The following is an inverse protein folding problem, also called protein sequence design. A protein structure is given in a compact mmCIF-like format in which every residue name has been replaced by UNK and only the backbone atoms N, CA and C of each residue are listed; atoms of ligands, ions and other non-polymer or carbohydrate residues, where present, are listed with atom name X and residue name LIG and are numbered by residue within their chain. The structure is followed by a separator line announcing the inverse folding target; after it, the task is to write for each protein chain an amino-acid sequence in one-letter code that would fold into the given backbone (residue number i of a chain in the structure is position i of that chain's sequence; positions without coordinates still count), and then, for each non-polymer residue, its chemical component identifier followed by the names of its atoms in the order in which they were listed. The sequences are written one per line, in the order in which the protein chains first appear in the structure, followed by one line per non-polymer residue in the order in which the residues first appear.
data_IF_374086879480
#
_entry.id   IF_374086879480
#
_cell.length_a   1.000
_cell.length_b   1.000
_cell.length_c   1.000
_cell.angle_alpha   90.00
_cell.angle_beta   90.00
_cell.angle_gamma   90.00
#
_symmetry.space_group_name_H-M   'P 1'
#
loop_
_entity.id
_entity.type
_entity.pdbx_description
1 polymer ?
#
# COMPACT_ATOMS: atom_id res chain seq x y z
N UNK A 1 6.40 -38.26 -3.09
CA UNK A 1 5.74 -37.26 -2.24
C UNK A 1 6.94 -36.73 -2.01
N UNK A 2 7.53 -35.82 -2.25
CA UNK A 2 8.79 -34.85 -1.66
C UNK A 2 8.87 -34.64 -0.49
N UNK A 3 9.11 -34.70 0.40
CA UNK A 3 9.03 -34.32 1.96
C UNK A 3 9.61 -32.84 2.45
N UNK A 4 10.31 -32.68 1.04
CA UNK A 4 11.14 -30.83 1.58
C UNK A 4 11.58 -30.33 -0.06
N UNK A 5 10.82 -29.23 0.02
CA UNK A 5 11.25 -28.17 -1.40
C UNK A 5 12.20 -27.08 -0.91
N UNK A 6 13.55 -27.15 -1.42
CA UNK A 6 14.52 -26.15 -1.07
C UNK A 6 14.06 -24.80 -1.64
N UNK A 7 14.33 -24.32 -0.25
CA UNK A 7 14.15 -22.57 -0.34
C UNK A 7 14.12 -21.96 -2.02
N UNK A 8 15.53 -22.82 -2.67
CA UNK A 8 15.07 -21.58 -4.03
C UNK A 8 14.62 -22.34 -5.02
N UNK A 9 13.91 -23.67 -5.06
CA UNK A 9 12.89 -24.27 -5.54
C UNK A 9 11.32 -23.53 -5.33
N UNK A 10 11.34 -22.86 -4.31
CA UNK A 10 9.71 -22.64 -3.59
C UNK A 10 9.76 -21.25 -4.30
N UNK A 11 10.90 -20.03 -4.46
CA UNK A 11 10.90 -19.18 -4.79
C UNK A 11 11.34 -18.30 -5.56
N UNK A 12 11.76 -19.02 -6.81
CA UNK A 12 12.69 -18.43 -7.88
C UNK A 12 12.42 -19.14 -9.16
N UNK A 13 10.98 -19.22 -9.85
CA UNK A 13 10.60 -19.29 -10.85
C UNK A 13 10.83 -18.67 -12.18
N UNK A 14 11.73 -19.19 -12.94
CA UNK A 14 12.31 -17.58 -14.20
C UNK A 14 10.98 -16.70 -14.68
N UNK A 15 9.35 -17.23 -14.23
CA UNK A 15 8.50 -15.94 -14.42
C UNK A 15 8.70 -14.86 -13.45
N UNK A 16 9.27 -15.26 -12.37
CA UNK A 16 8.85 -13.89 -11.14
C UNK A 16 10.40 -13.17 -11.81
N UNK A 17 10.20 -11.79 -12.22
CA UNK A 17 11.33 -11.13 -12.16
C UNK A 17 11.70 -9.74 -11.55
N UNK A 18 12.65 -9.89 -10.25
CA UNK A 18 12.58 -8.99 -9.49
C UNK A 18 12.82 -7.52 -9.99
N UNK A 19 12.29 -6.51 -9.93
CA UNK A 19 12.83 -5.20 -10.48
C UNK A 19 12.86 -3.78 -9.44
N UNK A 20 14.04 -3.41 -9.11
CA UNK A 20 13.94 -2.45 -8.67
C UNK A 20 13.15 -0.90 -8.46
N UNK A 21 12.75 -0.25 -7.54
CA UNK A 21 12.07 0.61 -7.05
C UNK A 21 12.22 1.78 -8.10
N UNK A 22 13.46 2.32 -8.61
CA UNK A 22 14.04 2.98 -9.97
C UNK A 22 13.26 2.39 -11.45
N UNK A 23 13.40 1.09 -11.06
CA UNK A 23 12.71 0.19 -12.83
C UNK A 23 11.39 0.62 -12.54
N UNK A 24 10.57 0.40 -11.17
CA UNK A 24 9.22 0.20 -10.85
C UNK A 24 8.90 1.78 -11.45
N UNK A 25 9.31 2.67 -11.01
CA UNK A 25 8.94 4.14 -11.61
C UNK A 25 9.26 4.66 -12.88
N UNK A 26 10.60 3.64 -13.78
CA UNK A 26 10.52 3.99 -15.12
C UNK A 26 9.63 3.17 -15.86
N UNK A 27 8.78 2.29 -15.40
CA UNK A 27 7.99 1.34 -15.60
C UNK A 27 6.78 1.94 -16.44
N UNK A 28 6.70 2.18 -18.19
CA UNK A 28 6.00 2.86 -18.63
C UNK A 28 4.65 2.36 -18.45
N UNK A 29 4.24 1.59 -17.95
CA UNK A 29 3.14 1.15 -17.85
C UNK A 29 2.44 1.49 -16.06
N UNK A 30 3.79 1.93 -15.26
CA UNK A 30 3.30 2.52 -13.90
C UNK A 30 3.30 4.17 -14.15
N UNK A 31 3.90 4.77 -15.06
CA UNK A 31 3.95 6.34 -16.11
C UNK A 31 2.54 6.72 -15.92
N UNK A 32 1.76 7.49 -15.50
CA UNK A 32 0.46 7.87 -15.84
C UNK A 32 1.39 8.67 -17.21
N UNK A 33 0.32 8.07 -18.69
CA UNK A 33 0.63 8.96 -19.62
C UNK A 33 0.31 10.12 -19.39
N UNK A 34 1.38 11.44 -19.69
CA UNK A 34 0.58 12.30 -20.04
C UNK A 34 0.00 12.26 -21.43
N UNK A 35 -0.60 13.06 -21.44
CA UNK A 35 -1.60 12.83 -22.63
C UNK A 35 -0.64 13.43 -23.94
N UNK A 36 -1.34 13.08 -25.03
CA UNK A 36 -0.32 13.69 -26.14
C UNK A 36 -1.11 14.91 -26.55
N UNK A 37 -1.95 15.36 -25.67
CA UNK A 37 -2.97 16.23 -26.41
C UNK A 37 -2.82 17.59 -25.79
N UNK A 38 -1.92 17.79 -24.78
CA UNK A 38 -1.55 18.97 -23.81
C UNK A 38 -2.47 19.48 -22.73
N UNK A 39 -3.80 18.75 -22.35
CA UNK A 39 -4.41 19.05 -21.24
C UNK A 39 -4.16 18.50 -19.82
N UNK A 40 -3.77 19.12 -19.24
CA UNK A 40 -3.66 18.34 -17.27
C UNK A 40 -5.09 17.92 -17.04
N UNK A 41 -5.39 16.67 -16.59
CA UNK A 41 -6.94 16.34 -16.03
C UNK A 41 -6.69 17.40 -14.91
N UNK A 42 -7.87 17.87 -14.57
CA UNK A 42 -8.39 18.48 -13.60
C UNK A 42 -8.74 18.05 -12.33
N UNK A 43 -8.42 16.32 -12.11
CA UNK A 43 -7.99 15.50 -11.07
C UNK A 43 -7.10 14.59 -11.37
N UNK A 44 -5.80 13.90 -10.97
CA UNK A 44 -5.05 12.77 -10.96
C UNK A 44 -6.49 11.50 -10.23
N UNK A 45 -7.48 11.56 -9.38
CA UNK A 45 -8.36 10.92 -9.33
C UNK A 45 -8.77 9.64 -10.62
N UNK A 46 -9.29 8.97 -10.24
CA UNK A 46 -9.48 7.03 -11.01
C UNK A 46 -11.17 7.68 -11.73
N UNK A 47 -11.42 7.93 -12.65
CA UNK A 47 -12.56 8.42 -13.24
C UNK A 47 -12.68 7.24 -14.59
N UNK A 48 -13.95 7.41 -15.13
CA UNK A 48 -14.14 5.65 -16.20
C UNK A 48 -13.88 6.90 -17.27
N UNK A 49 -13.92 8.27 -17.10
CA UNK A 49 -13.57 8.82 -18.41
C UNK A 49 -11.99 9.03 -18.97
N UNK A 50 -10.86 8.59 -18.11
CA UNK A 50 -9.56 9.00 -18.30
C UNK A 50 -8.83 7.66 -19.41
N UNK A 51 -8.37 8.12 -20.34
CA UNK A 51 -7.83 7.17 -21.09
C UNK A 51 -7.27 6.40 -20.75
N UNK A 52 -6.45 6.19 -19.34
CA UNK A 52 -5.90 5.26 -18.55
C UNK A 52 -6.71 4.66 -17.59
N UNK A 53 -7.90 4.85 -17.45
CA UNK A 53 -8.46 4.33 -16.68
C UNK A 53 -8.73 2.91 -16.53
N UNK A 54 -9.33 2.29 -17.11
CA UNK A 54 -8.75 0.61 -17.44
C UNK A 54 -7.44 0.26 -17.07
N UNK A 55 -6.76 0.43 -17.05
CA UNK A 55 -5.39 -0.07 -16.97
C UNK A 55 -4.66 0.29 -15.56
N UNK A 56 -4.96 1.71 -14.89
CA UNK A 56 -4.94 1.81 -13.86
C UNK A 56 -5.80 1.38 -12.89
N UNK A 57 -7.34 1.01 -12.85
CA UNK A 57 -7.86 -0.23 -11.92
C UNK A 57 -7.49 -1.41 -11.93
N UNK A 58 -7.14 -1.87 -12.99
CA UNK A 58 -6.56 -2.89 -12.72
C UNK A 58 -5.06 -3.52 -12.14
N UNK A 59 -4.49 -2.55 -12.50
CA UNK A 59 -3.07 -2.31 -11.36
C UNK A 59 -3.17 -2.29 -10.05
N UNK A 60 -4.14 -1.06 -10.05
CA UNK A 60 -4.48 -0.41 -8.38
C UNK A 60 -5.38 -1.97 -7.72
N UNK A 61 -6.33 -2.76 -8.38
CA UNK A 61 -6.73 -3.76 -7.93
C UNK A 61 -5.77 -5.15 -7.81
N UNK A 62 -5.03 -5.23 -8.78
CA UNK A 62 -3.80 -6.02 -8.30
C UNK A 62 -3.54 -6.07 -7.36
N UNK A 63 -2.36 -4.53 -7.07
CA UNK A 63 -1.86 -4.52 -5.90
C UNK A 63 -2.98 -4.68 -4.32
N UNK A 64 -4.08 -4.27 -4.37
CA UNK A 64 -5.20 -4.78 -3.22
C UNK A 64 -4.96 -5.99 -3.15
N UNK A 65 -4.99 -7.24 -4.08
CA UNK A 65 -5.03 -8.35 -4.32
C UNK A 65 -3.79 -9.13 -3.42
N UNK A 66 -2.52 -8.44 -4.13
CA UNK A 66 -1.25 -8.48 -3.20
C UNK A 66 -1.01 -7.93 -1.55
N UNK A 67 -1.58 -6.67 -1.39
CA UNK A 67 -1.77 -6.49 0.04
C UNK A 67 -2.61 -7.25 1.06
N UNK A 68 -3.82 -7.77 0.29
CA UNK A 68 -4.26 -8.81 1.36
C UNK A 68 -3.88 -10.01 1.40
N UNK A 69 -3.27 -10.74 0.36
CA UNK A 69 -2.11 -11.80 0.48
C UNK A 69 -1.33 -11.69 2.33
N UNK A 70 -0.16 -10.13 1.75
CA UNK A 70 0.84 -9.81 2.92
C UNK A 70 -0.11 -9.33 4.40
N UNK A 71 -1.41 -8.72 4.06
CA UNK A 71 -2.26 -8.71 5.51
C UNK A 71 -2.52 -9.60 6.08
N UNK A 72 -2.87 -11.03 5.26
CA UNK A 72 -3.34 -11.97 5.81
C UNK A 72 -1.98 -12.79 6.53
N UNK A 73 -1.03 -12.76 6.02
CA UNK A 73 0.59 -13.17 6.77
C UNK A 73 0.67 -12.54 8.10
N UNK A 74 0.60 -10.71 8.13
CA UNK A 74 0.92 -10.23 8.71
C UNK A 74 -0.47 -10.50 10.38
N UNK A 75 -1.61 -10.46 10.24
CA UNK A 75 -2.42 -10.91 11.18
C UNK A 75 -2.05 -12.49 11.51
N UNK A 76 -1.64 -13.32 10.81
CA UNK A 76 -1.40 -14.98 11.08
C UNK A 76 -0.29 -14.91 12.40
N UNK A 77 0.86 -14.10 11.78
CA UNK A 77 2.22 -13.91 12.54
C UNK A 77 1.99 -13.37 14.04
N UNK A 78 0.90 -12.06 13.56
CA UNK A 78 0.47 -11.75 15.19
C UNK A 78 -0.23 -12.47 15.77
N UNK A 79 -1.20 -12.96 15.18
CA UNK A 79 -1.77 -13.93 16.18
C UNK A 79 -1.11 -14.95 16.84
N UNK A 80 0.39 -15.83 15.89
CA UNK A 80 1.17 -16.60 16.41
C UNK A 80 1.80 -16.43 17.45
N UNK A 81 2.32 -14.57 17.58
CA UNK A 81 3.70 -14.54 17.96
C UNK A 81 3.18 -14.01 19.73
N UNK A 82 2.17 -13.26 19.70
CA UNK A 82 1.74 -13.26 21.01
C UNK A 82 1.70 -14.44 21.96
N UNK A 83 1.97 -14.38 23.25
CA UNK A 83 1.16 -15.61 24.12
C UNK A 83 -0.26 -15.46 24.49
N UNK A 84 -1.39 -16.49 24.89
CA UNK A 84 -2.02 -16.18 25.42
C UNK A 84 -1.84 -16.23 27.18
N UNK A 85 -2.38 -15.18 28.07
CA UNK A 85 -1.61 -15.31 29.50
C UNK A 85 -2.55 -13.77 30.16
N UNK A 86 -2.33 -14.23 31.46
CA UNK A 86 -2.96 -12.64 32.30
C UNK A 86 -1.92 -11.60 32.03
N UNK A 87 -1.08 -11.12 31.74
CA UNK A 87 -0.35 -9.86 31.12
C UNK A 87 1.11 -10.48 32.30
N UNK A 88 1.09 -10.81 32.77
CA UNK A 88 2.32 -11.15 33.62
C UNK A 88 3.50 -11.43 33.49
N UNK A 89 3.81 -11.87 32.33
CA UNK A 89 5.30 -11.92 31.56
C UNK A 89 4.90 -11.19 30.07
N UNK A 90 6.19 -10.66 29.50
CA UNK A 90 6.31 -9.84 28.13
C UNK A 90 5.32 -10.67 27.21
N UNK A 91 4.93 -10.15 26.11
CA UNK A 91 4.07 -10.29 25.08
C UNK A 91 2.68 -11.60 25.42
N UNK A 92 2.82 -11.77 27.01
CA UNK A 92 1.63 -12.74 27.47
C UNK A 92 -0.06 -11.64 26.88
N UNK A 93 -0.82 -11.71 26.47
CA UNK A 93 -2.16 -11.62 26.27
C UNK A 93 -3.68 -12.09 26.48
N UNK A 94 -4.47 -11.20 26.66
CA UNK A 94 -5.85 -11.53 26.82
C UNK A 94 -6.28 -12.53 25.34
N UNK A 95 -7.05 -14.26 25.47
CA UNK A 95 -7.56 -14.32 24.39
C UNK A 95 -8.12 -14.02 23.62
N UNK A 96 -8.63 -12.73 23.94
CA UNK A 96 -9.41 -11.86 22.85
C UNK A 96 -8.64 -11.16 21.75
N UNK A 97 -7.43 -11.13 22.38
CA UNK A 97 -6.11 -10.70 21.12
C UNK A 97 -6.11 -11.23 19.85
N UNK A 98 -5.71 -12.28 20.46
CA UNK A 98 -5.45 -13.47 19.62
C UNK A 98 -6.67 -13.77 18.92
N UNK A 99 -7.92 -13.71 19.39
CA UNK A 99 -8.96 -14.20 18.52
C UNK A 99 -9.47 -13.11 18.09
N UNK A 100 -9.35 -11.59 18.45
CA UNK A 100 -9.55 -10.83 16.87
C UNK A 100 -8.62 -10.48 16.21
N UNK A 101 -7.12 -11.18 16.11
CA UNK A 101 -5.90 -11.20 15.27
C UNK A 101 -6.73 -12.39 14.12
N UNK A 102 -7.04 -13.79 14.57
CA UNK A 102 -7.38 -14.47 13.99
C UNK A 102 -8.64 -14.27 13.54
N UNK A 103 -9.61 -13.26 14.00
CA UNK A 103 -10.37 -12.89 12.71
C UNK A 103 -10.44 -12.29 11.73
N UNK A 104 -8.99 -10.88 12.06
CA UNK A 104 -8.94 -10.29 10.81
C UNK A 104 -7.92 -11.50 9.83
N UNK A 105 -6.80 -12.31 10.26
CA UNK A 105 -6.44 -13.19 9.11
C UNK A 105 -7.60 -14.20 8.56
N UNK A 106 -9.15 -14.59 9.09
CA UNK A 106 -9.87 -15.20 7.98
C UNK A 106 -10.56 -14.04 7.28
N UNK A 107 -10.80 -12.64 7.79
CA UNK A 107 -11.40 -11.28 6.96
C UNK A 107 -10.44 -11.06 5.66
N UNK A 108 -9.27 -11.28 5.96
CA UNK A 108 -8.21 -11.20 5.02
C UNK A 108 -7.69 -12.55 3.49
N UNK A 109 -8.32 -13.60 4.09
CA UNK A 109 -8.35 -14.41 3.77
C UNK A 109 -9.59 -14.72 2.26
N UNK A 110 -10.56 -13.95 2.86
CA UNK A 110 -11.59 -13.75 2.69
C UNK A 110 -11.56 -12.24 1.34
N UNK A 111 -10.69 -11.41 1.95
CA UNK A 111 -10.67 -10.34 0.73
C UNK A 111 -9.75 -10.79 -0.56
N UNK A 112 -8.59 -11.14 -0.12
CA UNK A 112 -7.66 -12.26 -1.12
C UNK A 112 -8.84 -13.27 -1.73
N UNK A 113 -10.02 -14.12 -2.12
CA UNK A 113 -10.89 -14.78 -2.42
C UNK A 113 -11.86 -13.85 -3.47
N UNK A 114 -12.25 -12.65 -2.82
CA UNK A 114 -12.82 -11.21 -3.16
C UNK A 114 -12.25 -10.78 -4.49
N UNK A 115 -10.80 -10.76 -4.37
CA UNK A 115 -9.79 -9.77 -5.03
C UNK A 115 -9.24 -10.18 -6.25
N UNK A 116 -9.42 -11.72 -6.09
CA UNK A 116 -9.21 -12.53 -7.26
C UNK A 116 -10.51 -12.84 -8.08
N UNK A 117 -11.64 -12.68 -7.56
CA UNK A 117 -12.80 -12.67 -8.38
C UNK A 117 -12.58 -11.24 -9.18
N UNK A 118 -12.67 -10.23 -8.46
CA UNK A 118 -12.47 -8.72 -8.76
C UNK A 118 -11.67 -8.64 -9.91
N UNK A 119 -10.32 -9.03 -9.78
CA UNK A 119 -9.51 -9.92 -11.07
C UNK A 119 -10.09 -10.24 -12.42
N UNK A 120 -11.07 -11.34 -11.92
CA UNK A 120 -11.42 -11.96 -13.15
C UNK A 120 -12.57 -11.13 -13.85
N UNK A 121 -13.28 -10.80 -12.79
CA UNK A 121 -14.39 -9.89 -13.35
C UNK A 121 -13.73 -8.61 -14.38
N UNK A 122 -12.67 -8.03 -13.60
CA UNK A 122 -12.25 -7.05 -14.06
C UNK A 122 -11.49 -7.39 -15.74
N UNK A 123 -11.27 -8.69 -15.50
CA UNK A 123 -10.30 -9.24 -16.84
C UNK A 123 -8.83 -9.01 -16.75
N UNK A 124 -8.02 -8.73 -16.05
CA UNK A 124 -6.80 -9.33 -15.02
C UNK A 124 -6.37 -10.27 -14.89
N UNK A 125 -4.92 -10.70 -14.97
CA UNK A 125 -4.46 -12.08 -14.94
C UNK A 125 -3.84 -12.26 -13.48
N UNK A 126 -3.68 -12.49 -12.54
CA UNK A 126 -2.72 -13.15 -11.35
C UNK A 126 -1.13 -12.66 -11.72
N UNK A 127 -0.51 -12.08 -11.26
CA UNK A 127 0.56 -11.35 -11.86
C UNK A 127 0.98 -11.01 -13.14
N UNK A 128 0.15 -10.05 -13.22
CA UNK A 128 -0.19 -8.98 -14.62
C UNK A 128 0.81 -7.88 -14.52
N UNK A 129 0.66 -7.55 -12.96
CA UNK A 129 1.33 -5.94 -12.75
C UNK A 129 2.74 -6.47 -11.57
N UNK A 130 3.31 -5.29 -11.71
CA UNK A 130 4.48 -5.48 -10.76
C UNK A 130 4.13 -5.13 -9.26
N UNK A 131 4.72 -5.87 -8.42
CA UNK A 131 4.12 -6.00 -7.02
C UNK A 131 5.31 -5.42 -6.16
N UNK A 132 5.16 -5.37 -4.78
CA UNK A 132 5.81 -5.02 -4.43
C UNK A 132 5.59 -5.45 -2.55
N UNK A 133 6.74 -6.04 -1.68
CA UNK A 133 6.74 -6.45 -0.21
C UNK A 133 7.04 -5.81 0.95
N UNK A 134 6.58 -4.90 0.68
CA UNK A 134 6.74 -3.69 1.92
C UNK A 134 5.45 -4.04 2.85
N UNK A 135 4.80 -4.55 2.89
CA UNK A 135 3.54 -4.54 3.62
C UNK A 135 4.29 -6.28 4.51
N UNK A 136 4.51 -7.17 3.54
CA UNK A 136 5.30 -8.11 4.29
C UNK A 136 6.30 -7.85 5.02
N UNK A 137 7.30 -6.96 4.82
CA UNK A 137 8.52 -6.32 5.16
C UNK A 137 8.28 -5.80 6.74
N UNK A 138 6.80 -4.83 6.34
CA UNK A 138 6.51 -4.39 7.74
C UNK A 138 5.99 -5.51 8.91
N UNK A 139 5.33 -6.42 8.47
CA UNK A 139 4.97 -7.62 8.95
C UNK A 139 5.68 -8.83 9.48
N UNK A 140 6.77 -8.61 9.10
CA UNK A 140 8.23 -9.76 9.38
C UNK A 140 8.98 -8.74 10.65
N UNK A 141 8.16 -7.23 11.32
CA UNK A 141 9.34 -6.98 12.65
C UNK A 141 9.10 -8.04 13.47
N UNK A 142 9.62 -7.86 14.37
CA UNK A 142 9.94 -9.02 15.72
C UNK A 142 9.61 -8.81 16.73
N UNK A 143 8.82 -7.59 17.44
CA UNK A 143 8.00 -7.54 17.48
C UNK A 143 6.29 -7.20 17.36
N UNK A 144 5.62 -8.31 18.02
CA UNK A 144 4.57 -8.07 17.82
C UNK A 144 3.69 -6.66 17.78
N UNK A 145 3.98 -5.88 19.02
CA UNK A 145 3.50 -4.38 18.92
C UNK A 145 3.63 -3.66 17.97
N UNK A 146 4.88 -3.93 17.14
CA UNK A 146 5.55 -2.66 16.04
C UNK A 146 4.57 -3.13 15.05
N UNK A 147 3.85 -4.53 14.93
CA UNK A 147 3.24 -5.08 14.41
C UNK A 147 1.44 -4.49 14.23
N UNK A 148 1.39 -4.07 15.17
CA UNK A 148 -0.22 -3.74 15.88
C UNK A 148 -0.12 -1.74 15.33
N UNK A 149 1.17 -1.35 15.40
CA UNK A 149 1.35 -0.37 15.05
C UNK A 149 1.44 0.31 13.19
N UNK A 150 2.15 -0.84 13.30
CA UNK A 150 3.15 -0.57 11.56
C UNK A 150 2.16 -1.15 10.75
N UNK A 151 1.42 -2.11 10.94
CA UNK A 151 0.44 -3.20 9.70
C UNK A 151 -1.10 -2.68 10.43
N UNK A 152 -1.76 -2.94 11.12
CA UNK A 152 -3.11 -2.36 11.76
C UNK A 152 -3.30 -0.75 11.48
N UNK A 153 -2.27 -0.12 12.27
CA UNK A 153 -2.68 1.23 12.47
C UNK A 153 -2.11 1.96 10.78
N UNK A 154 -0.86 1.94 10.42
CA UNK A 154 -0.52 2.49 9.11
C UNK A 154 -0.83 1.56 8.02
N UNK A 155 -0.58 0.66 7.72
CA UNK A 155 -1.20 -0.05 6.69
C UNK A 155 -2.32 -0.29 6.12
N UNK A 156 -3.23 -0.82 7.30
CA UNK A 156 -4.62 -0.99 7.27
C UNK A 156 -5.48 0.12 6.96
N UNK A 157 -4.85 1.42 7.83
CA UNK A 157 -4.80 2.61 7.90
C UNK A 157 -5.13 3.17 6.09
N UNK A 158 -3.95 2.60 5.18
CA UNK A 158 -4.05 3.42 4.14
C UNK A 158 -5.33 2.51 3.35
N UNK A 159 -5.42 1.19 3.64
CA UNK A 159 -5.97 0.19 2.71
C UNK A 159 -7.28 0.69 2.81
N UNK A 160 -7.72 1.69 4.09
CA UNK A 160 -9.47 2.22 3.85
C UNK A 160 -9.41 3.48 2.67
N UNK A 161 -8.15 3.79 2.69
CA UNK A 161 -7.89 4.76 1.62
C UNK A 161 -8.57 4.57 0.01
N UNK A 162 -7.52 3.18 -0.03
CA UNK A 162 -7.64 2.78 -1.28
C UNK A 162 -8.68 2.29 -1.71
N UNK A 163 -9.56 1.30 -1.01
CA UNK A 163 -10.94 0.65 -0.59
C UNK A 163 -11.72 1.79 -1.22
N UNK A 164 -11.98 3.08 -0.77
CA UNK A 164 -12.39 3.63 -0.50
C UNK A 164 -12.76 4.32 -2.20
N UNK A 165 -11.18 4.77 -2.24
CA UNK A 165 -11.30 5.17 -4.02
C UNK A 165 -11.79 4.34 -5.15
N UNK A 166 -11.64 2.25 -4.49
CA UNK A 166 -11.96 1.47 -5.62
C UNK A 166 -13.92 1.43 -5.86
N UNK A 167 -13.89 1.91 -4.60
CA UNK A 167 -15.50 1.69 -4.54
C UNK A 167 -16.33 3.07 -5.32
N UNK A 168 -15.64 3.64 -5.27
CA UNK A 168 -16.51 5.28 -5.62
C UNK A 168 -16.07 5.55 -7.28
N UNK A 169 -14.90 4.47 -7.58
CA UNK A 169 -15.00 4.45 -8.69
C UNK A 169 -16.25 3.08 -9.22
N UNK A 170 -16.19 2.41 -8.85
CA UNK A 170 -17.26 1.26 -8.92
C UNK A 170 -18.64 1.81 -9.32
N UNK A 171 -18.76 2.95 -8.39
CA UNK A 171 -20.11 3.63 -8.48
C UNK A 171 -19.96 4.31 -9.66
N UNK A 172 -19.24 5.36 -9.96
CA UNK A 172 -19.26 6.44 -10.83
C UNK A 172 -18.85 5.41 -12.41
N UNK A 173 -18.23 4.32 -12.33
CA UNK A 173 -18.32 3.41 -13.88
C UNK A 173 -19.30 3.17 -13.99
N UNK A 174 -20.60 2.58 -13.07
CA UNK A 174 -21.96 1.54 -13.20
C UNK A 174 -21.48 0.51 -12.60
N UNK A 175 -20.42 -0.17 -12.38
CA UNK A 175 -20.24 -1.26 -11.80
C UNK A 175 -20.52 -2.07 -10.72
N UNK A 176 -21.67 -2.05 -9.86
CA UNK A 176 -22.36 -2.46 -8.78
C UNK A 176 -21.42 -3.58 -8.51
N UNK A 177 -20.92 -4.47 -8.64
CA UNK A 177 -19.95 -5.45 -8.49
C UNK A 177 -18.51 -5.31 -7.69
N UNK A 178 -17.30 -4.02 -8.57
CA UNK A 178 -16.83 -3.99 -7.66
C UNK A 178 -17.51 -2.84 -6.88
N UNK A 179 -18.41 -2.01 -7.10
CA UNK A 179 -18.82 -0.83 -5.67
C UNK A 179 -19.06 -1.63 -4.48
N UNK A 180 -19.35 -3.04 -4.81
CA UNK A 180 -20.08 -3.73 -3.66
C UNK A 180 -19.23 -4.30 -2.95
N UNK A 181 -18.29 -5.06 -3.77
CA UNK A 181 -16.95 -5.93 -3.18
C UNK A 181 -16.61 -4.97 -2.55
N UNK A 182 -15.73 -3.54 -2.51
CA UNK A 182 -15.00 -2.67 -1.94
C UNK A 182 -15.72 -2.01 -0.76
N UNK A 183 -16.92 -1.73 -0.72
CA UNK A 183 -17.39 -1.62 0.10
C UNK A 183 -17.39 -2.28 1.37
N UNK A 184 -17.77 -4.27 1.10
CA UNK A 184 -17.96 -4.72 1.83
C UNK A 184 -16.56 -5.25 2.76
N UNK A 185 -15.12 -5.04 1.90
CA UNK A 185 -13.79 -4.86 2.80
C UNK A 185 -13.68 -3.87 3.22
N UNK A 186 -13.80 -2.72 2.76
CA UNK A 186 -13.72 -1.24 3.36
C UNK A 186 -14.55 -1.54 4.73
N UNK A 187 -15.47 -1.91 5.16
CA UNK A 187 -16.04 -2.66 6.37
C UNK A 187 -15.22 -3.06 7.46
N UNK A 188 -14.99 -4.26 6.70
CA UNK A 188 -14.06 -4.89 7.57
C UNK A 188 -12.43 -4.88 8.34
N UNK A 189 -11.93 -3.53 7.08
CA UNK A 189 -10.81 -2.78 7.59
C UNK A 189 -11.19 -1.61 8.51
N UNK A 190 -11.82 -1.04 8.21
CA UNK A 190 -12.27 0.18 9.45
C UNK A 190 -12.32 -0.39 11.07
N UNK A 191 -12.70 -1.79 10.73
CA UNK A 191 -12.93 -3.34 12.29
C UNK A 191 -11.13 -3.34 12.48
N UNK A 192 -10.16 -3.83 11.64
CA UNK A 192 -9.31 -4.32 11.60
C UNK A 192 -8.14 -2.77 12.57
N UNK A 193 -8.23 -1.54 11.60
CA UNK A 193 -7.50 -0.57 12.21
C UNK A 193 -8.29 0.05 13.56
N UNK A 194 -8.95 -0.12 13.70
CA UNK A 194 -9.89 0.12 15.19
C UNK A 194 -9.42 -1.05 15.88
N UNK A 195 -9.28 -2.63 15.75
CA UNK A 195 -8.86 -3.19 16.62
C UNK A 195 -7.46 -3.17 17.26
N UNK A 196 -6.14 -2.71 16.19
CA UNK A 196 -5.09 -2.54 16.42
C UNK A 196 -4.72 -1.30 17.23
N UNK A 197 -5.58 -0.72 16.63
CA UNK A 197 -5.74 0.74 17.73
C UNK A 197 -5.73 0.54 19.44
N UNK A 198 -6.73 -0.06 19.42
CA UNK A 198 -7.41 -0.58 21.48
C UNK A 198 -6.27 -1.40 21.18
N UNK A 199 -5.83 -2.34 20.63
CA UNK A 199 -4.94 -3.28 21.13
C UNK A 199 -3.36 -2.35 21.66
N UNK A 200 -2.85 -2.42 20.77
CA UNK A 200 -1.39 -1.15 20.79
C UNK A 200 -1.59 -0.18 22.10
N UNK A 201 -2.86 0.73 22.50
CA UNK A 201 -2.97 0.83 23.80
C UNK A 201 -3.10 -0.23 25.17
N UNK A 202 -3.58 -0.80 24.84
CA UNK A 202 -3.86 -2.15 25.75
C UNK A 202 -2.76 -2.44 26.15
N UNK A 203 -1.84 -3.54 25.26
CA UNK A 203 -0.87 -4.33 25.57
C UNK A 203 0.26 -3.24 25.81
N UNK A 204 0.42 -2.33 26.07
CA UNK A 204 1.39 -0.82 26.11
C UNK A 204 1.04 -0.15 27.13
N UNK A 205 -0.24 0.04 28.17
CA UNK A 205 -0.69 0.23 29.19
C UNK A 205 1.06 0.75 30.30
N UNK A 206 1.46 -0.19 30.81
CA UNK A 206 2.07 -0.35 31.61
C UNK A 206 3.88 0.19 30.89
N UNK A 207 3.41 0.12 29.61
CA UNK A 207 5.15 -0.11 28.82
C UNK A 207 5.12 1.22 27.68
N UNK A 208 5.13 2.69 28.42
CA UNK A 208 5.26 3.98 27.68
C UNK A 208 6.25 4.26 26.45
N UNK A 209 7.42 3.51 26.78
CA UNK A 209 8.98 3.28 26.17
C UNK A 209 8.28 2.37 24.67
N UNK A 210 8.10 1.24 25.07
CA UNK A 210 7.85 -0.03 23.84
C UNK A 210 6.44 0.96 23.20
N UNK A 211 5.63 1.33 23.58
CA UNK A 211 4.42 2.56 23.17
C UNK A 211 5.02 3.51 22.20
N UNK A 212 5.77 4.49 22.63
CA UNK A 212 6.64 5.34 21.45
C UNK A 212 7.22 4.67 20.50
N UNK A 213 8.31 3.56 20.81
CA UNK A 213 8.87 3.02 19.85
C UNK A 213 8.05 2.67 18.42
N UNK A 214 6.77 1.83 19.20
CA UNK A 214 6.04 1.59 17.85
C UNK A 214 5.23 2.46 16.70
N UNK A 215 4.58 3.90 17.89
CA UNK A 215 4.64 4.49 17.18
C UNK A 215 5.43 5.40 16.42
N UNK A 216 7.27 5.28 16.76
CA UNK A 216 8.03 5.93 15.42
C UNK A 216 8.24 4.98 14.64
N UNK A 217 7.88 3.29 14.91
CA UNK A 217 8.07 2.58 13.89
C UNK A 217 6.51 2.78 12.96
N UNK A 218 5.80 3.03 13.48
CA UNK A 218 4.50 3.41 12.71
C UNK A 218 4.32 4.44 11.26
N UNK A 219 4.73 5.88 11.85
CA UNK A 219 5.38 7.27 11.61
C UNK A 219 6.51 6.35 10.06
N UNK A 220 7.71 5.47 10.43
CA UNK A 220 8.33 5.23 9.45
C UNK A 220 7.80 4.24 8.39
N UNK A 221 6.65 3.53 8.60
CA UNK A 221 5.87 2.90 7.79
C UNK A 221 4.96 4.01 6.94
N UNK A 222 4.34 4.71 7.49
CA UNK A 222 3.45 6.09 6.94
C UNK A 222 4.32 6.77 6.04
N UNK A 223 5.53 7.02 6.25
CA UNK A 223 6.36 7.90 5.20
C UNK A 223 6.84 6.96 4.03
N UNK A 224 7.13 5.84 4.40
CA UNK A 224 7.58 4.89 2.77
C UNK A 224 6.26 4.57 2.35
N UNK A 225 5.29 4.61 2.70
CA UNK A 225 3.79 4.12 2.37
C UNK A 225 3.08 5.28 1.79
N UNK A 226 3.37 6.55 1.94
CA UNK A 226 3.09 7.71 1.53
C UNK A 226 3.33 7.85 -0.17
N UNK A 227 3.89 6.66 -0.96
CA UNK A 227 3.69 6.50 -2.12
C UNK A 227 4.11 7.18 -2.76
N UNK A 228 5.16 8.12 -2.21
CA UNK A 228 6.03 9.14 -2.90
C UNK A 228 4.94 10.44 -2.90
N UNK A 229 3.78 10.85 -2.48
CA UNK A 229 2.74 11.62 -2.96
C UNK A 229 1.58 11.17 -3.86
N UNK A 230 1.09 9.36 -3.74
CA UNK A 230 0.42 9.48 -4.40
C UNK A 230 -1.21 9.62 -4.09
N UNK A 231 -1.02 9.26 -2.26
CA UNK A 231 -1.89 9.93 -1.56
C UNK A 231 -2.07 11.13 -0.86
N UNK A 232 -2.72 12.19 -0.85
CA UNK A 232 -3.13 13.08 -0.15
C UNK A 232 -4.76 13.63 -0.01
N UNK A 233 -4.81 15.19 0.56
CA UNK A 233 -6.34 15.53 0.12
C UNK A 233 -6.33 16.69 -0.89
N UNK A 234 -5.00 16.50 -1.86
CA UNK A 234 -5.15 17.27 -3.04
C UNK A 234 -5.66 15.86 -4.33
N UNK A 235 -6.62 17.13 -4.92
CA UNK A 235 -7.07 16.70 -6.38
C UNK A 235 -5.83 16.40 -7.47
N UNK A 236 -4.57 16.39 -7.36
CA UNK A 236 -3.44 15.94 -7.93
C UNK A 236 -3.02 15.21 -7.35
N UNK A 237 -3.28 14.39 -6.02
CA UNK A 237 -3.24 12.90 -6.08
C UNK A 237 -4.38 11.71 -6.52
N UNK A 238 -4.13 10.49 -6.85
CA UNK A 238 -4.65 9.67 -7.17
C UNK A 238 -5.59 8.85 -5.93
N UNK A 239 -5.10 9.09 -4.83
CA UNK A 239 -5.68 8.39 -3.70
C UNK A 239 -6.08 9.73 -2.44
N UNK A 240 -6.93 10.01 -2.32
CA UNK A 240 -7.69 10.57 -1.46
C UNK A 240 -7.72 9.70 0.15
N UNK A 241 -7.56 10.81 1.40
CA UNK A 241 -7.23 10.76 2.38
C UNK A 241 -8.87 10.55 2.95
N UNK A 242 -9.56 9.21 3.46
CA UNK A 242 -10.72 8.76 3.59
C UNK A 242 -11.16 9.34 5.18
N UNK A 243 -11.06 10.62 5.21
CA UNK A 243 -11.15 10.90 7.00
C UNK A 243 -11.86 10.34 7.71
N UNK A 244 -13.47 10.37 7.01
CA UNK A 244 -14.59 9.48 8.03
C UNK A 244 -14.19 8.27 8.85
N UNK A 245 -14.10 6.94 7.43
CA UNK A 245 -13.58 6.45 8.17
C UNK A 245 -12.22 5.86 8.35
N UNK A 246 -11.31 7.02 8.48
CA UNK A 246 -9.86 6.98 9.50
C UNK A 246 -10.67 7.29 11.00
N UNK A 247 -11.70 8.15 10.77
CA UNK A 247 -12.24 8.56 12.34
C UNK A 247 -13.00 7.40 13.05
N UNK A 248 -13.88 6.56 12.01
CA UNK A 248 -14.39 5.65 12.38
C UNK A 248 -13.36 4.57 13.02
N UNK A 249 -12.19 4.18 13.05
CA UNK A 249 -11.20 3.34 12.56
C UNK A 249 -10.60 3.99 13.97
N UNK A 250 -10.98 5.15 14.83
CA UNK A 250 -10.15 5.34 16.07
C UNK A 250 -9.23 6.38 15.91
N UNK A 251 -9.18 7.18 14.96
CA UNK A 251 -8.09 8.21 14.52
C UNK A 251 -8.75 9.15 15.19
N UNK A 252 -7.41 10.15 15.53
CA UNK A 252 -7.90 11.69 16.53
C UNK A 252 -8.09 12.49 14.93
N UNK A 253 -9.02 13.53 15.06
CA UNK A 253 -8.49 14.60 13.81
C UNK A 253 -6.92 15.08 13.98
N UNK A 254 -6.14 15.31 15.00
CA UNK A 254 -4.80 15.34 15.23
C UNK A 254 -3.71 14.70 14.46
N UNK A 255 -4.45 13.37 14.75
CA UNK A 255 -3.30 12.15 13.61
C UNK A 255 -4.13 12.17 11.78
N UNK A 256 -5.32 12.03 11.62
CA UNK A 256 -5.34 12.24 10.20
C UNK A 256 -5.22 13.88 9.70
N UNK A 257 -4.91 14.88 10.35
CA UNK A 257 -4.48 15.80 10.00
C UNK A 257 -2.69 16.01 9.50
N UNK A 258 -2.17 15.01 11.00
CA UNK A 258 -0.46 14.46 10.65
C UNK A 258 -0.48 13.74 9.40
N UNK A 259 -1.12 12.88 9.25
CA UNK A 259 -1.13 12.11 7.65
C UNK A 259 -1.41 12.81 7.11
N UNK A 260 -2.14 13.85 6.47
CA UNK A 260 -2.57 14.42 5.78
C UNK A 260 -1.70 15.41 5.22
N UNK A 261 -0.76 15.76 6.63
CA UNK A 261 0.25 16.91 6.40
C UNK A 261 1.66 16.02 5.62
N UNK A 262 1.73 15.04 6.11
CA UNK A 262 2.85 14.35 5.51
C UNK A 262 2.87 13.69 4.15
N UNK A 263 1.32 13.44 3.98
CA UNK A 263 1.25 13.19 2.67
C UNK A 263 1.49 14.02 1.71
N UNK A 264 1.03 15.33 2.20
CA UNK A 264 1.05 16.25 1.29
C UNK A 264 2.50 16.83 0.93
N UNK A 265 3.18 16.85 1.66
CA UNK A 265 4.86 17.21 2.09
C UNK A 265 5.02 16.32 0.66
N UNK A 266 4.91 14.97 0.75
CA UNK A 266 5.80 14.07 -0.19
C UNK A 266 4.97 13.97 -1.51
N UNK A 267 3.83 15.20 -1.64
CA UNK A 267 3.38 15.08 -3.13
C UNK A 267 4.14 15.80 -3.41
N UNK A 268 4.17 17.35 -2.98
CA UNK A 268 5.29 18.55 -2.95
C UNK A 268 7.39 17.77 -3.39
N UNK A 269 7.65 16.83 -2.61
CA UNK A 269 8.49 16.56 -2.91
C UNK A 269 8.87 15.69 -4.55
N UNK A 270 8.23 15.14 -4.53
CA UNK A 270 7.91 14.50 -5.79
C UNK A 270 7.94 15.13 -7.22
N UNK A 271 7.14 16.47 -7.26
CA UNK A 271 7.23 17.40 -7.86
C UNK A 271 8.12 18.17 -8.17
N UNK A 272 8.64 18.53 -6.74
CA UNK A 272 9.65 19.44 -7.08
C UNK A 272 10.93 18.21 -8.02
N UNK A 273 11.32 16.59 -7.68
CA UNK A 273 12.01 15.74 -8.29
C UNK A 273 11.78 15.70 -9.67
N UNK A 274 10.46 15.99 -9.94
CA UNK A 274 10.03 15.67 -11.42
C UNK A 274 10.03 16.76 -12.33
N UNK A 275 10.25 17.99 -11.77
CA UNK A 275 10.45 19.70 -12.62
C UNK A 275 12.19 19.53 -12.09
N UNK A 276 13.17 19.12 -11.54
CA UNK A 276 14.13 19.27 -11.60
C UNK A 276 14.63 18.19 -12.43
N UNK A 277 13.99 16.83 -12.51
CA UNK A 277 14.64 15.81 -13.80
C UNK A 277 14.73 16.35 -15.26
N UNK A 278 13.29 17.31 -15.37
CA UNK A 278 13.06 17.73 -16.70
C UNK A 278 14.28 18.84 -17.27
N UNK A 279 14.42 19.36 -16.60
CA UNK A 279 15.07 20.77 -16.40
C UNK A 279 16.65 19.90 -16.40
N UNK A 280 17.17 19.10 -15.96
CA UNK A 280 18.36 18.23 -16.69
C UNK A 280 18.46 17.26 -17.67
N UNK A 281 17.15 17.08 -17.72
CA UNK A 281 17.07 16.15 -19.36
C UNK A 281 17.06 17.23 -20.75
N UNK A 282 17.03 18.35 -20.38
CA UNK A 282 17.00 19.59 -21.43
C UNK A 282 18.38 19.73 -21.31
N UNK A 283 19.51 19.42 -20.98
CA UNK A 283 20.49 20.04 -20.98
C UNK A 283 22.24 19.05 -21.59
N UNK A 284 21.58 17.48 -21.86
CA UNK A 284 22.21 16.45 -22.21
C UNK A 284 22.05 16.74 -24.02
N UNK A 285 20.68 17.17 -24.50
CA UNK A 285 20.53 17.48 -25.81
C UNK A 285 21.22 18.72 -26.62
N UNK A 286 22.20 19.59 -26.14
CA UNK A 286 23.00 20.61 -26.81
C UNK A 286 24.48 20.34 -27.32
N UNK A 287 24.93 19.39 -26.98
CA UNK A 287 26.36 19.22 -27.01
C UNK A 287 26.51 17.85 -28.09
N UNK A 288 26.48 17.90 -29.29
CA UNK A 288 26.35 16.98 -30.64
C UNK A 288 26.48 17.92 -31.47
N UNK A 289 27.35 18.47 -32.00
CA UNK A 289 27.43 19.79 -33.26
C UNK A 289 29.19 19.42 -33.47
N UNK A 290 29.07 18.27 -34.43
CA UNK A 290 30.48 18.56 -35.28
C UNK A 290 31.82 18.56 -34.98
N UNK A 291 32.67 17.43 -35.15
CA UNK A 291 34.14 17.19 -34.97
C UNK A 291 34.66 15.95 -35.62
N UNK A 292 35.07 15.55 -37.10
CA UNK A 292 35.14 14.93 -37.89
C UNK A 292 36.04 13.75 -37.85
N UNK A 293 35.95 12.49 -37.91
CA UNK A 293 36.90 11.49 -38.21
C UNK A 293 38.78 11.47 -37.47
N UNK A 294 39.55 10.78 -37.64
CA UNK A 294 40.23 9.95 -37.93
C UNK A 294 40.91 9.26 -36.72
N UNK A 295 40.96 7.89 -36.85
CA UNK A 295 41.48 6.98 -36.17
C UNK A 295 42.19 6.13 -37.29
N UNK A 296 43.46 6.22 -37.34
CA UNK A 296 44.49 5.68 -37.41
C UNK A 296 45.21 4.52 -36.64
N UNK A 297 45.97 3.34 -36.74
CA UNK A 297 46.27 2.11 -36.49
C UNK A 297 47.45 2.28 -34.86
N UNK A 298 46.68 1.29 -33.91
CA UNK A 298 47.72 1.01 -32.95
C UNK A 298 47.19 -0.18 -32.53
#
# INVERSE_FOLDING_TARGET
MRKFFPVEELARDERFTQITMRQSEADPRTVLLAEPTGKRPKTNRLTPDRPDASEAARSLMHGIFVGEIQALEGAGRTCFDFETGSGDAPDTVPFSLKLDMARQAWDEARHVEISVKLSDWMGSEIGQFAENTVLFEVACSSDPVFRLAGVNRALEGLAIDVFTTMKEFGDIAGDPYLEFCEDWMLADEVTHVKMGSDWLRRVTENDPERRKNALEFQSVVDKIFSFGGTRSDSNESPIGLARRFRELAGFTNTEVQEIADVSLKALEERKAFSAASLNDGDTEHSETGTGTEQLADA
#
